data_IF_304660470411
#
_entry.id   IF_304660470411
#
_cell.length_a   1.000
_cell.length_b   1.000
_cell.length_c   1.000
_cell.angle_alpha   90.00
_cell.angle_beta   90.00
_cell.angle_gamma   90.00
#
_symmetry.space_group_name_H-M   'P 1'
#
loop_
_entity.id
_entity.type
_entity.pdbx_description
1 polymer ?
#
# COMPACT_ATOMS: atom_id res chain seq x y z
N UNK A 1 1.64 3.13 21.64
CA UNK A 1 1.77 2.27 20.63
C UNK A 1 3.33 1.94 20.01
N UNK A 2 3.28 0.48 19.47
CA UNK A 2 4.91 0.18 19.57
C UNK A 2 5.17 0.23 17.71
N UNK A 3 3.69 -0.44 17.70
CA UNK A 3 3.56 -1.11 16.24
C UNK A 3 2.89 -0.46 15.13
N UNK A 4 2.53 1.07 15.71
CA UNK A 4 1.60 1.71 14.71
C UNK A 4 2.43 3.71 15.04
N UNK A 5 2.49 4.36 14.46
CA UNK A 5 2.81 6.03 14.49
C UNK A 5 1.22 6.39 13.25
N UNK A 6 0.50 7.31 13.65
CA UNK A 6 -0.01 7.88 12.39
C UNK A 6 0.83 9.30 12.53
N UNK A 7 1.30 9.69 11.13
CA UNK A 7 2.13 10.59 11.06
C UNK A 7 1.68 11.81 10.58
N UNK A 8 0.39 12.04 9.88
CA UNK A 8 -0.53 13.37 9.10
C UNK A 8 -2.15 12.64 8.59
N UNK A 9 -2.54 13.83 8.19
CA UNK A 9 -4.07 13.98 7.37
C UNK A 9 -3.69 14.57 6.18
N UNK A 10 -3.79 13.71 5.13
CA UNK A 10 -3.69 14.54 3.61
C UNK A 10 -5.41 14.60 3.26
N UNK A 11 -5.37 15.40 1.90
CA UNK A 11 -6.41 15.45 1.28
C UNK A 11 -5.75 14.20 0.24
N UNK A 12 -7.51 12.75 -0.03
CA UNK A 12 -7.46 12.16 -1.02
C UNK A 12 -8.44 12.23 -1.95
N UNK A 13 -9.14 13.61 -1.34
CA UNK A 13 -10.46 13.80 -2.47
C UNK A 13 -10.14 13.48 -3.21
N UNK A 14 -9.35 14.16 -4.18
CA UNK A 14 -8.62 14.33 -6.11
C UNK A 14 -8.46 12.61 -6.18
N UNK A 15 -7.37 11.98 -5.75
CA UNK A 15 -7.23 10.78 -5.71
C UNK A 15 -8.62 9.29 -5.87
N UNK A 16 -9.15 9.63 -4.86
CA UNK A 16 -10.88 8.94 -4.65
C UNK A 16 -11.67 9.13 -5.83
N UNK A 17 -12.00 10.70 -6.49
CA UNK A 17 -12.44 10.39 -7.58
C UNK A 17 -11.90 10.26 -8.63
N UNK A 18 -10.78 10.49 -8.89
CA UNK A 18 -10.27 9.92 -10.00
C UNK A 18 -10.46 8.08 -10.01
N UNK A 19 -9.81 7.36 -9.25
CA UNK A 19 -10.06 5.94 -8.50
C UNK A 19 -11.38 5.62 -9.58
N UNK A 20 -12.54 6.10 -8.59
CA UNK A 20 -14.16 6.02 -9.10
C UNK A 20 -14.49 6.09 -10.32
N UNK A 21 -13.60 6.88 -11.39
CA UNK A 21 -13.70 7.25 -12.76
C UNK A 21 -12.40 6.05 -13.71
N UNK A 22 -11.76 5.46 -13.37
CA UNK A 22 -10.64 4.82 -13.59
C UNK A 22 -10.70 3.41 -13.02
N UNK A 23 -12.03 2.65 -13.63
CA UNK A 23 -11.92 1.12 -13.04
C UNK A 23 -11.26 0.35 -13.51
N UNK A 24 -10.71 0.65 -14.70
CA UNK A 24 -10.13 -0.16 -15.53
C UNK A 24 -8.52 -0.53 -14.94
N UNK A 25 -8.20 0.01 -14.12
CA UNK A 25 -6.91 0.18 -13.66
C UNK A 25 -6.44 -1.04 -12.74
N UNK A 26 -7.91 -1.07 -12.07
CA UNK A 26 -7.70 -2.62 -11.24
C UNK A 26 -7.24 -3.65 -11.54
N UNK A 27 -6.35 -4.27 -11.28
CA UNK A 27 -5.68 -5.71 -11.49
C UNK A 27 -5.63 -5.41 -13.11
N UNK A 28 -4.66 -4.22 -13.86
CA UNK A 28 -4.13 -4.52 -14.58
C UNK A 28 -2.49 -5.50 -14.49
N UNK A 29 -2.08 -5.30 -13.39
CA UNK A 29 -0.97 -6.15 -13.14
C UNK A 29 -1.75 -6.77 -11.89
N UNK A 30 -1.56 -8.48 -11.85
CA UNK A 30 -2.20 -9.31 -10.80
C UNK A 30 -0.90 -10.13 -10.40
N UNK A 31 0.09 -9.95 -9.92
CA UNK A 31 1.36 -10.89 -9.34
C UNK A 31 1.60 -10.76 -8.24
N UNK A 32 0.84 -9.58 -7.29
CA UNK A 32 0.71 -9.95 -5.99
C UNK A 32 -0.38 -9.97 -5.63
N UNK A 33 -1.70 -10.67 -6.42
CA UNK A 33 -2.99 -11.61 -6.04
C UNK A 33 -2.65 -12.94 -6.39
N UNK A 34 -2.22 -13.00 -7.56
CA UNK A 34 -2.00 -14.98 -7.78
C UNK A 34 -0.91 -15.18 -7.73
N UNK A 35 0.31 -14.72 -7.12
CA UNK A 35 1.17 -15.42 -6.86
C UNK A 35 1.32 -16.47 -5.79
N UNK A 36 1.33 -17.60 -5.54
CA UNK A 36 1.06 -18.86 -4.84
C UNK A 36 1.24 -18.63 -3.31
N UNK A 37 2.36 -18.18 -2.94
CA UNK A 37 2.80 -17.34 -1.56
C UNK A 37 2.42 -15.97 -1.03
N UNK A 38 1.55 -15.77 -1.89
CA UNK A 38 1.29 -13.95 -1.41
C UNK A 38 0.12 -13.90 -0.56
N UNK A 39 0.52 -13.27 0.42
CA UNK A 39 -1.14 -13.26 1.47
C UNK A 39 -2.77 -12.41 0.67
N UNK A 40 -1.91 -11.75 -0.28
CA UNK A 40 -2.96 -10.55 -0.88
C UNK A 40 -3.55 -11.12 -2.00
N UNK A 41 -4.50 -12.61 -1.85
CA UNK A 41 -5.00 -13.14 -2.78
C UNK A 41 -6.48 -13.04 -2.95
N UNK A 42 -7.18 -11.88 -2.05
CA UNK A 42 -8.13 -11.36 -1.44
C UNK A 42 -8.34 -9.98 -2.21
N UNK A 43 -7.41 -9.42 -2.34
CA UNK A 43 -6.96 -8.12 -2.66
C UNK A 43 -6.91 -7.60 -4.47
N UNK A 44 -7.63 -6.58 -4.44
CA UNK A 44 -7.30 -6.24 -6.00
C UNK A 44 -6.30 -5.10 -5.75
N UNK A 45 -5.45 -4.92 -6.72
CA UNK A 45 -4.31 -4.26 -6.90
C UNK A 45 -4.45 -2.89 -7.91
N UNK A 46 -3.39 -1.69 -7.59
CA UNK A 46 -3.49 -0.73 -8.78
C UNK A 46 -1.85 -1.13 -8.11
N UNK A 47 -0.86 -0.97 -9.56
CA UNK A 47 0.45 -0.65 -9.42
C UNK A 47 0.74 0.99 -10.47
N UNK A 48 1.39 1.21 -8.88
CA UNK A 48 1.73 3.30 -9.39
C UNK A 48 3.13 3.21 -10.03
N UNK A 49 3.43 2.59 -8.47
CA UNK A 49 5.48 2.46 -8.80
C UNK A 49 5.41 1.26 -7.91
N UNK A 50 6.43 0.34 -9.45
CA UNK A 50 6.70 -1.22 -8.67
C UNK A 50 8.09 -1.61 -9.23
N UNK A 51 8.40 -2.47 -9.24
CA UNK A 51 9.37 -2.94 -10.20
C UNK A 51 8.78 -3.25 -11.33
N UNK A 52 10.44 -3.39 -12.41
CA UNK A 52 10.52 -4.20 -13.36
C UNK A 52 10.12 -5.23 -13.35
N UNK A 53 8.96 -6.09 -13.80
CA UNK A 53 9.03 -7.59 -13.92
C UNK A 53 9.43 -7.79 -15.03
N UNK A 54 10.77 -8.08 -15.34
CA UNK A 54 10.96 -9.57 -16.44
C UNK A 54 10.35 -10.36 -16.81
N UNK A 55 10.18 -10.91 -17.93
CA UNK A 55 10.22 -12.70 -18.34
C UNK A 55 10.62 -13.17 -17.44
N UNK A 56 11.92 -13.28 -17.74
CA UNK A 56 13.18 -13.94 -16.23
C UNK A 56 13.40 -13.29 -15.31
N UNK A 57 12.64 -14.33 -14.39
CA UNK A 57 12.93 -13.51 -12.58
C UNK A 57 14.48 -13.69 -12.46
N UNK A 58 15.18 -14.36 -12.86
CA UNK A 58 16.95 -14.35 -12.79
C UNK A 58 17.36 -12.79 -13.26
N UNK A 59 16.70 -12.29 -14.02
CA UNK A 59 16.91 -11.13 -14.36
C UNK A 59 17.03 -9.97 -13.87
N UNK A 60 16.43 -9.57 -12.54
CA UNK A 60 15.61 -8.99 -11.66
C UNK A 60 17.27 -8.28 -10.76
N UNK A 61 18.31 -7.30 -11.52
CA UNK A 61 19.48 -7.06 -10.61
C UNK A 61 19.22 -6.19 -9.33
N UNK A 62 18.15 -5.39 -9.26
CA UNK A 62 17.71 -4.48 -8.07
C UNK A 62 16.42 -4.42 -7.79
N UNK A 63 15.74 -5.35 -6.32
CA UNK A 63 14.39 -5.85 -5.87
C UNK A 63 14.03 -4.31 -5.17
N UNK A 64 14.68 -3.18 -5.12
CA UNK A 64 14.09 -1.70 -4.44
C UNK A 64 14.16 -1.41 -5.32
N UNK A 65 14.37 -0.67 -6.35
CA UNK A 65 14.49 0.38 -7.86
C UNK A 65 12.77 0.14 -8.19
N UNK A 66 12.22 0.85 -8.81
CA UNK A 66 11.30 0.98 -9.18
C UNK A 66 10.51 1.93 -10.20
N UNK A 67 10.05 1.42 -11.47
CA UNK A 67 9.44 2.30 -12.94
C UNK A 67 7.73 2.78 -12.45
N UNK A 68 7.56 4.17 -13.18
CA UNK A 68 6.15 3.98 -13.02
C UNK A 68 5.51 3.11 -13.88
N UNK A 69 4.22 3.03 -13.75
CA UNK A 69 3.08 1.94 -14.40
C UNK A 69 2.12 3.14 -14.63
N UNK A 70 0.98 2.63 -15.02
CA UNK A 70 0.14 3.55 -16.37
C UNK A 70 -0.80 4.45 -15.54
N UNK A 71 -0.96 3.83 -14.12
CA UNK A 71 -1.69 4.85 -13.07
C UNK A 71 -0.96 5.75 -12.43
N UNK A 72 0.44 5.83 -12.83
CA UNK A 72 1.20 7.10 -12.31
C UNK A 72 1.10 8.17 -13.15
N UNK A 73 0.48 7.94 -14.30
CA UNK A 73 0.28 9.31 -15.34
C UNK A 73 -1.08 9.33 -15.49
N UNK A 74 -2.08 8.41 -14.92
CA UNK A 74 -3.51 8.33 -15.16
C UNK A 74 -4.09 9.16 -13.62
N UNK A 75 -3.84 8.73 -12.55
CA UNK A 75 -3.87 9.41 -11.41
C UNK A 75 -3.15 10.51 -10.84
N UNK A 76 -3.82 11.44 -9.73
CA UNK A 76 -3.57 12.17 -9.52
C UNK A 76 -2.70 12.39 -8.03
N UNK A 77 -1.85 11.72 -8.17
CA UNK A 77 -1.16 10.64 -7.05
C UNK A 77 0.05 11.34 -6.29
N UNK A 78 0.50 12.00 -7.61
CA UNK A 78 2.10 12.48 -7.33
C UNK A 78 2.50 13.11 -6.45
N UNK A 79 1.82 14.08 -6.09
CA UNK A 79 1.52 15.38 -5.29
C UNK A 79 1.15 14.67 -3.75
N UNK A 80 0.53 13.86 -3.60
CA UNK A 80 0.14 12.84 -2.42
C UNK A 80 1.49 12.18 -1.76
N UNK A 81 2.13 11.39 -2.62
CA UNK A 81 3.12 10.81 -3.01
C UNK A 81 4.54 11.82 -2.03
N UNK A 82 4.49 13.05 -2.80
CA UNK A 82 5.93 14.04 -2.47
C UNK A 82 5.62 14.98 -0.98
N UNK A 83 4.10 14.74 -0.63
CA UNK A 83 3.93 14.94 0.81
C UNK A 83 3.94 14.35 1.84
N UNK A 84 3.75 12.76 1.30
CA UNK A 84 4.42 11.92 2.65
C UNK A 84 5.96 11.72 2.49
N UNK A 85 6.42 12.02 1.33
CA UNK A 85 8.05 11.93 1.42
C UNK A 85 8.49 13.17 2.55
N UNK A 86 7.73 13.79 1.94
CA UNK A 86 8.17 15.49 2.74
C UNK A 86 8.19 15.22 4.11
N UNK A 87 7.09 14.67 4.67
CA UNK A 87 6.30 14.47 5.87
C UNK A 87 7.14 13.61 7.16
N UNK A 88 7.68 13.12 6.07
CA UNK A 88 8.98 11.68 7.10
C UNK A 88 10.25 11.70 6.49
N UNK A 89 11.03 13.15 5.98
CA UNK A 89 12.28 13.42 5.36
C UNK A 89 12.43 12.50 4.29
N UNK A 90 11.77 11.74 3.60
CA UNK A 90 11.90 10.23 2.42
C UNK A 90 13.29 11.16 1.90
N UNK A 91 14.63 10.32 1.43
CA UNK A 91 15.18 10.53 0.23
C UNK A 91 15.11 9.50 -1.00
N UNK A 92 14.62 8.51 -1.30
CA UNK A 92 14.37 7.67 -2.03
C UNK A 92 12.65 6.71 -1.57
N UNK A 93 12.12 6.97 -2.94
CA UNK A 93 10.68 6.50 -2.93
C UNK A 93 11.14 4.91 -3.37
N UNK A 94 10.01 3.97 -2.90
CA UNK A 94 9.82 2.67 -3.18
C UNK A 94 8.16 2.31 -3.77
N UNK A 95 7.87 1.31 -3.58
CA UNK A 95 6.77 1.27 -4.27
C UNK A 95 5.57 1.81 -3.71
N UNK A 96 4.92 2.13 -5.19
CA UNK A 96 3.36 3.05 -4.29
C UNK A 96 2.22 2.22 -5.15
N UNK A 97 1.55 1.34 -4.57
CA UNK A 97 0.64 0.32 -4.38
C UNK A 97 -1.03 0.46 -3.70
N UNK A 98 -2.02 1.25 -4.77
CA UNK A 98 -3.16 1.02 -4.44
C UNK A 98 -4.24 -0.44 -4.17
N UNK A 99 -4.50 -0.35 -3.14
CA UNK A 99 -4.73 -1.78 -2.34
C UNK A 99 -6.18 -1.81 -1.94
N UNK A 100 -7.30 -2.78 -2.46
CA UNK A 100 -8.81 -2.56 -2.05
C UNK A 100 -8.84 -4.00 -1.37
N UNK A 101 -9.17 -3.94 -0.56
CA UNK A 101 -9.79 -5.07 0.54
C UNK A 101 -11.05 -5.27 0.95
N UNK A 102 -12.04 -6.08 -0.03
CA UNK A 102 -13.74 -6.16 -0.41
C UNK A 102 -14.11 -6.26 1.39
N UNK A 103 -15.54 -6.22 1.49
CA UNK A 103 -16.03 -6.85 2.73
C UNK A 103 -15.85 -8.16 3.18
N UNK A 104 -15.77 -8.68 4.09
CA UNK A 104 -15.49 -10.22 4.38
C UNK A 104 -14.06 -10.54 4.31
N UNK A 105 -13.15 -9.91 3.48
CA UNK A 105 -11.91 -10.38 3.31
C UNK A 105 -10.85 -10.27 4.21
N UNK A 106 -9.81 -11.04 4.05
CA UNK A 106 -8.80 -10.59 4.70
C UNK A 106 -7.74 -11.01 4.21
N UNK A 107 -6.58 -9.98 4.72
CA UNK A 107 -5.04 -10.68 4.44
C UNK A 107 -4.63 -11.09 5.86
N UNK A 108 -3.99 -12.68 5.54
CA UNK A 108 -3.69 -13.38 6.47
C UNK A 108 -2.47 -12.63 7.11
N UNK A 109 -1.84 -13.52 8.48
CA UNK A 109 -0.77 -12.56 9.36
C UNK A 109 0.12 -13.45 8.42
N UNK A 110 1.18 -12.48 8.12
CA UNK A 110 2.27 -12.51 7.62
C UNK A 110 3.57 -11.50 8.35
N UNK A 111 4.41 -11.56 8.14
CA UNK A 111 5.79 -11.04 7.85
C UNK A 111 6.34 -10.45 6.50
N UNK A 112 6.57 -8.86 6.52
CA UNK A 112 6.93 -8.42 4.99
C UNK A 112 8.29 -9.23 4.81
N UNK A 113 8.84 -9.86 3.56
CA UNK A 113 10.07 -10.58 3.25
C UNK A 113 10.41 -9.80 1.63
N UNK A 114 11.44 -9.80 1.86
CA UNK A 114 12.61 -9.16 0.57
C UNK A 114 13.20 -7.92 0.97
N UNK A 115 14.11 -7.41 -0.28
CA UNK A 115 14.77 -6.26 -0.09
C UNK A 115 13.93 -5.06 0.54
N UNK A 116 12.87 -4.92 -0.23
CA UNK A 116 11.85 -3.84 0.02
C UNK A 116 11.73 -3.68 1.17
N UNK A 117 11.35 -4.88 1.91
CA UNK A 117 10.90 -4.93 3.52
C UNK A 117 12.06 -4.47 4.25
N UNK A 118 12.88 -4.31 4.21
CA UNK A 118 13.91 -4.33 5.00
C UNK A 118 15.18 -2.93 4.75
N UNK A 119 14.50 -2.60 3.62
CA UNK A 119 15.78 -1.25 2.45
C UNK A 119 14.42 -0.24 2.86
N UNK A 120 13.29 -0.19 3.14
CA UNK A 120 12.21 0.90 3.19
C UNK A 120 11.58 0.62 4.56
N UNK A 121 10.87 1.97 4.29
CA UNK A 121 10.03 2.09 5.58
C UNK A 121 8.15 2.36 4.81
N UNK A 122 7.45 1.29 4.92
CA UNK A 122 5.96 1.43 4.67
C UNK A 122 4.97 2.21 5.61
N UNK A 123 4.44 3.00 4.30
CA UNK A 123 3.23 4.02 5.35
C UNK A 123 2.10 3.45 4.39
N UNK A 124 0.90 3.52 4.94
CA UNK A 124 -0.36 3.59 4.54
C UNK A 124 -0.92 4.84 4.94
N UNK A 125 -1.49 4.72 3.10
CA UNK A 125 -2.34 6.26 3.41
C UNK A 125 -3.89 6.03 2.89
N UNK A 126 -4.79 5.86 4.13
CA UNK A 126 -6.25 5.21 3.77
C UNK A 126 -7.03 6.30 3.02
N UNK A 127 -7.13 5.87 1.71
CA UNK A 127 -8.48 6.72 1.19
C UNK A 127 -9.90 6.18 1.19
N UNK A 128 -10.86 4.90 1.64
CA UNK A 128 -11.48 4.30 1.74
C UNK A 128 -11.27 3.54 3.02
N UNK A 129 -11.89 3.43 3.89
CA UNK A 129 -11.93 3.14 5.62
C UNK A 129 -12.82 3.31 6.49
N UNK A 130 -13.88 2.01 6.70
CA UNK A 130 -15.19 2.45 7.99
C UNK A 130 -14.46 1.17 9.23
N UNK A 131 -15.44 1.65 10.29
CA UNK A 131 -15.33 1.04 11.15
C UNK A 131 -15.25 -0.82 11.11
N UNK A 132 -14.46 -1.33 11.39
CA UNK A 132 -14.18 -3.07 10.91
C UNK A 132 -13.14 -3.29 10.34
N UNK A 133 -12.67 -2.24 9.62
CA UNK A 133 -11.39 -2.41 8.55
C UNK A 133 -10.16 -2.30 9.66
N UNK A 134 -9.83 -3.82 9.81
CA UNK A 134 -8.88 -3.41 11.19
C UNK A 134 -7.45 -3.96 10.57
N UNK A 135 -6.30 -3.41 11.20
CA UNK A 135 -5.14 -3.55 10.74
C UNK A 135 -4.44 -3.87 11.84
N UNK A 136 -3.69 -5.07 11.83
CA UNK A 136 -3.06 -5.94 13.06
C UNK A 136 -1.80 -5.74 13.18
N UNK A 137 -0.85 -5.24 13.83
CA UNK A 137 0.51 -5.53 13.85
C UNK A 137 1.17 -5.65 15.15
N UNK A 138 1.60 -6.46 15.09
CA UNK A 138 1.68 -7.06 16.69
C UNK A 138 0.98 -7.57 17.79
N UNK A 139 1.05 -6.88 19.12
CA UNK A 139 -0.37 -6.80 20.26
C UNK A 139 -1.45 -5.74 19.79
N UNK A 140 -0.90 -5.12 18.59
CA UNK A 140 -2.12 -3.44 17.91
C UNK A 140 -2.79 -3.69 17.27
N UNK A 141 -4.15 -3.49 17.41
CA UNK A 141 -5.20 -3.39 16.24
C UNK A 141 -5.68 -1.84 15.93
N UNK A 142 -5.66 -0.96 14.41
CA UNK A 142 -6.19 0.12 14.38
C UNK A 142 -6.91 0.21 13.24
N UNK A 143 -8.14 1.25 13.41
CA UNK A 143 -8.89 1.34 12.27
C UNK A 143 -8.51 2.65 11.61
N UNK A 144 -7.73 2.85 10.52
CA UNK A 144 -7.90 3.91 9.94
C UNK A 144 -9.18 5.00 9.52
N UNK A 145 -8.92 6.14 9.91
CA UNK A 145 -9.65 7.25 9.02
C UNK A 145 -9.39 7.77 7.68
N UNK A 146 -10.27 7.91 6.13
CA UNK A 146 -9.81 8.40 5.53
C UNK A 146 -8.44 9.74 5.83
N UNK A 147 -8.09 9.69 4.87
CA UNK A 147 -6.88 10.89 4.69
C UNK A 147 -5.83 10.69 5.74
N UNK A 148 -6.02 9.66 6.49
CA UNK A 148 -4.71 9.40 7.72
C UNK A 148 -3.78 8.61 7.06
N UNK A 149 -2.57 9.11 7.53
CA UNK A 149 -1.35 8.37 6.90
C UNK A 149 -0.70 7.76 8.11
N UNK A 150 -0.20 6.32 7.79
CA UNK A 150 -0.08 5.48 9.01
C UNK A 150 1.24 5.00 8.72
N UNK A 151 3.00 4.98 9.79
CA UNK A 151 3.22 4.21 9.47
C UNK A 151 2.98 2.99 10.58
N UNK A 152 3.38 1.46 9.65
CA UNK A 152 3.34 0.54 10.90
C UNK A 152 4.95 -0.33 10.82
N UNK A 153 4.90 -1.05 11.62
CA UNK A 153 6.09 -2.67 11.72
C UNK A 153 5.61 -3.39 10.99
N UNK A 154 6.34 -3.54 9.39
CA UNK A 154 5.88 -4.48 8.89
C UNK A 154 6.90 -5.53 9.08
N UNK A 155 7.94 -5.45 10.03
CA UNK A 155 9.03 -6.55 10.56
C UNK A 155 8.27 -7.72 11.61
N UNK A 156 6.84 -6.58 12.27
CA UNK A 156 6.04 -7.78 12.95
C UNK A 156 5.02 -8.36 12.40
N UNK A 157 4.91 -9.43 12.90
CA UNK A 157 3.45 -10.00 12.64
C UNK A 157 2.55 -9.59 12.29
N UNK A 158 2.04 -9.55 11.02
CA UNK A 158 0.72 -8.17 10.90
C UNK A 158 -0.39 -8.86 9.55
N UNK A 159 -1.64 -8.65 9.99
CA UNK A 159 -2.72 -8.93 9.43
C UNK A 159 -3.86 -7.77 8.96
N UNK A 160 -4.74 -8.00 7.84
CA UNK A 160 -5.78 -7.23 7.83
C UNK A 160 -7.54 -7.82 7.96
N UNK A 161 -7.89 -7.43 8.48
CA UNK A 161 -9.53 -7.76 8.18
C UNK A 161 -10.15 -6.67 8.13
N UNK A 162 -11.39 -6.96 6.55
CA UNK A 162 -12.39 -5.60 6.66
C UNK A 162 -13.89 -6.68 6.91
N UNK A 163 -13.84 -6.41 8.39
CA UNK A 163 -15.58 -6.72 8.71
C UNK A 163 -16.14 -5.54 8.43
N UNK A 164 -15.63 -4.55 7.75
CA UNK A 164 -16.76 -3.32 7.77
C UNK A 164 -17.55 -3.67 6.62
N UNK A 165 -18.91 -2.57 6.22
CA UNK A 165 -19.71 -2.86 5.20
C UNK A 165 -19.42 -2.17 3.93
N UNK A 166 -18.28 -1.80 3.66
CA UNK A 166 -17.59 -0.91 2.21
C UNK A 166 -15.98 -1.56 2.34
N UNK A 167 -15.38 -1.26 0.91
CA UNK A 167 -14.34 -1.36 0.29
C UNK A 167 -13.22 -0.66 1.56
N UNK A 168 -12.20 -1.95 2.03
CA UNK A 168 -10.99 -1.19 2.60
C UNK A 168 -10.11 -0.36 1.48
N UNK A 169 -9.80 0.47 0.64
CA UNK A 169 -8.88 1.03 0.09
C UNK A 169 -7.56 1.87 0.30
N UNK A 170 -6.26 1.19 0.63
CA UNK A 170 -5.58 2.04 1.32
C UNK A 170 -4.52 2.17 0.00
N UNK A 171 -3.04 3.40 0.07
CA UNK A 171 -2.36 3.27 -0.88
C UNK A 171 -1.25 2.97 0.15
N UNK A 172 -0.65 1.77 -0.20
CA UNK A 172 0.82 1.36 0.03
C UNK A 172 2.42 1.85 -0.40
N UNK A 173 2.51 2.63 0.84
CA UNK A 173 3.96 3.41 0.17
C UNK A 173 5.53 3.51 0.59
N UNK A 174 6.13 2.55 -0.59
CA UNK A 174 7.41 2.10 1.08
C UNK A 174 8.23 3.52 0.42
N UNK A 175 9.12 4.06 1.40
CA UNK A 175 10.00 5.19 1.24
C UNK A 175 10.96 4.66 2.06
N UNK A 176 12.39 5.54 1.75
CA UNK A 176 13.65 5.79 2.56
C UNK A 176 13.79 7.16 3.35
N UNK A 177 13.14 7.14 4.81
CA UNK A 177 14.10 8.03 5.52
C UNK A 177 15.53 8.85 4.92
N UNK A 178 15.29 9.59 5.79
CA UNK A 178 16.94 10.29 5.95
C UNK A 178 17.78 9.37 7.44
#
# INVERSE_FOLDING_TARGET
>A
MRHFAKIAEVDIIPLVNALAVNPELWNENNLRTTHPSSPHREADDIWVMFNEIPEDAAAVVDDCEVIPYRAWDVLPIRDLVLDVMRRVSATRLGRVIISRLPPGATIPEHIDQGAPATYYKRYHIALQSLPGALNNSGDETMVYRPGEVWWFDNAAPHSVVNNSADDRIVVVMDVRPC
#
